data_IF_996551752781
#
_entry.id   IF_996551752781
#
_cell.length_a   1.000
_cell.length_b   1.000
_cell.length_c   1.000
_cell.angle_alpha   90.00
_cell.angle_beta   90.00
_cell.angle_gamma   90.00
#
_symmetry.space_group_name_H-M   'P 1'
#
loop_
_entity.id
_entity.type
_entity.pdbx_description
1 polymer ?
#
# COMPACT_ATOMS: atom_id res chain seq x y z
N UNK A 1 -2.01 27.45 -47.90
CA UNK A 1 -3.22 27.15 -46.74
C UNK A 1 -3.74 25.85 -46.47
N UNK A 2 -3.92 24.73 -46.38
CA UNK A 2 -4.01 23.51 -46.39
C UNK A 2 -2.80 23.17 -44.91
N UNK A 3 -1.91 23.77 -45.07
CA UNK A 3 -0.96 22.95 -44.14
C UNK A 3 -1.02 24.26 -42.79
N UNK A 4 -1.39 25.12 -43.06
CA UNK A 4 -1.61 25.92 -41.47
C UNK A 4 -3.26 25.19 -41.00
N UNK A 5 -4.24 24.93 -41.83
CA UNK A 5 -5.45 24.25 -41.21
C UNK A 5 -5.11 22.82 -40.55
N UNK A 6 -4.14 22.14 -41.39
CA UNK A 6 -3.62 20.79 -40.42
C UNK A 6 -3.27 21.08 -39.05
N UNK A 7 -2.16 22.28 -38.80
CA UNK A 7 -1.57 22.27 -37.52
C UNK A 7 -2.59 23.29 -37.09
N UNK A 8 -3.32 23.53 -36.74
CA UNK A 8 -4.71 24.35 -36.23
C UNK A 8 -5.24 23.00 -35.56
N UNK A 9 -5.83 22.09 -36.91
CA UNK A 9 -6.47 21.37 -36.31
C UNK A 9 -5.32 19.80 -35.65
N UNK A 10 -4.10 19.41 -35.65
CA UNK A 10 -3.30 18.82 -34.64
C UNK A 10 -3.14 19.62 -33.04
N UNK A 11 -2.80 21.15 -33.31
CA UNK A 11 -3.15 21.72 -32.08
C UNK A 11 -4.50 21.59 -31.30
N UNK A 12 -5.96 21.82 -32.09
CA UNK A 12 -7.04 21.81 -31.36
C UNK A 12 -6.87 20.46 -30.49
N UNK A 13 -6.80 19.04 -31.50
CA UNK A 13 -7.01 17.70 -30.74
C UNK A 13 -5.76 17.45 -29.70
N UNK A 14 -4.86 18.39 -29.63
CA UNK A 14 -3.90 17.72 -28.68
C UNK A 14 -4.80 18.32 -27.21
N UNK A 15 -4.87 19.97 -27.36
CA UNK A 15 -5.66 20.17 -26.67
C UNK A 15 -6.79 20.25 -25.79
N UNK A 16 -7.33 19.08 -26.24
CA UNK A 16 -8.83 18.41 -26.40
C UNK A 16 -8.85 17.30 -25.84
N UNK A 17 -7.65 16.41 -26.08
CA UNK A 17 -6.41 15.65 -25.43
C UNK A 17 -6.33 16.06 -23.99
N UNK A 18 -5.61 16.45 -24.07
CA UNK A 18 -4.67 17.12 -22.47
C UNK A 18 -6.18 17.23 -21.53
N UNK A 19 -7.35 18.31 -22.00
CA UNK A 19 -8.35 18.76 -21.15
C UNK A 19 -9.27 17.30 -20.91
N UNK A 20 -9.40 16.27 -21.56
CA UNK A 20 -10.27 15.45 -21.37
C UNK A 20 -8.65 14.55 -20.04
N UNK A 21 -7.86 14.35 -20.55
CA UNK A 21 -6.55 13.85 -19.33
C UNK A 21 -6.77 14.63 -17.99
N UNK A 22 -6.47 16.33 -18.05
CA UNK A 22 -7.07 16.47 -16.44
C UNK A 22 -8.00 16.40 -16.02
N UNK A 23 -9.51 16.64 -16.59
CA UNK A 23 -10.89 16.64 -16.62
C UNK A 23 -10.58 14.64 -15.04
N UNK A 24 -10.33 13.62 -16.14
CA UNK A 24 -10.53 12.41 -15.79
C UNK A 24 -9.36 12.05 -14.56
N UNK A 25 -8.40 12.49 -14.50
CA UNK A 25 -7.63 13.19 -13.42
C UNK A 25 -7.94 13.27 -11.88
N UNK A 26 -8.72 15.00 -12.00
CA UNK A 26 -9.26 15.36 -11.19
C UNK A 26 -10.70 14.71 -10.81
N UNK A 27 -11.07 13.82 -11.81
CA UNK A 27 -12.20 13.08 -11.15
C UNK A 27 -11.84 11.52 -10.40
N UNK A 28 -10.89 11.36 -10.76
CA UNK A 28 -9.99 9.99 -10.08
C UNK A 28 -9.82 10.73 -8.55
N UNK A 29 -9.53 11.62 -8.80
CA UNK A 29 -9.03 12.55 -7.47
C UNK A 29 -9.89 12.56 -6.08
N UNK A 30 -11.20 13.32 -6.87
CA UNK A 30 -12.27 13.69 -6.13
C UNK A 30 -12.67 12.19 -5.82
N UNK A 31 -12.96 11.51 -6.63
CA UNK A 31 -13.24 9.68 -6.42
C UNK A 31 -13.00 9.06 -5.15
N UNK A 32 -11.37 9.58 -5.53
CA UNK A 32 -10.39 9.03 -4.22
C UNK A 32 -10.65 9.19 -2.71
N UNK A 33 -10.47 11.26 -2.76
CA UNK A 33 -11.03 11.39 -1.24
C UNK A 33 -12.60 11.11 -1.25
N UNK A 34 -13.68 10.82 -1.87
CA UNK A 34 -15.25 10.56 -1.26
C UNK A 34 -14.88 8.95 -0.71
N UNK A 35 -14.04 8.28 -1.42
CA UNK A 35 -14.19 6.62 -0.83
C UNK A 35 -13.11 6.80 0.71
N UNK A 36 -11.86 7.72 0.64
CA UNK A 36 -11.56 7.25 1.75
C UNK A 36 -12.05 7.80 2.85
N UNK A 37 -12.73 9.17 2.76
CA UNK A 37 -13.61 10.02 3.90
C UNK A 37 -14.83 8.24 4.10
N UNK A 38 -15.12 7.79 3.39
CA UNK A 38 -15.93 6.99 3.94
C UNK A 38 -15.27 5.77 4.65
N UNK A 39 -14.17 5.33 4.25
CA UNK A 39 -13.67 4.30 4.77
C UNK A 39 -12.67 4.61 6.03
N UNK A 40 -12.37 5.88 6.21
CA UNK A 40 -11.61 6.63 7.75
C UNK A 40 -13.17 6.82 8.21
N UNK A 41 -14.06 7.20 7.90
CA UNK A 41 -15.34 7.11 8.96
C UNK A 41 -15.46 5.83 9.59
N UNK A 42 -15.30 4.93 9.19
CA UNK A 42 -16.33 3.44 9.89
C UNK A 42 -14.91 2.95 10.61
N UNK A 43 -13.81 2.99 10.46
CA UNK A 43 -12.91 2.55 11.95
C UNK A 43 -13.32 3.57 13.36
N UNK A 44 -13.35 4.89 12.97
CA UNK A 44 -13.18 6.05 13.77
C UNK A 44 -14.59 6.29 14.44
N UNK A 45 -15.58 5.68 13.84
CA UNK A 45 -17.16 5.51 14.54
C UNK A 45 -17.16 4.74 15.35
N UNK A 46 -16.33 3.42 15.40
CA UNK A 46 -16.51 2.25 16.05
C UNK A 46 -15.59 2.62 17.47
N UNK A 47 -14.40 3.18 16.89
CA UNK A 47 -13.09 4.07 18.07
C UNK A 47 -14.16 5.21 19.51
N UNK A 48 -15.22 5.52 18.35
CA UNK A 48 -15.91 6.57 19.55
C UNK A 48 -17.39 5.65 19.98
N UNK A 49 -17.63 4.88 19.50
CA UNK A 49 -18.76 3.82 19.93
C UNK A 49 -17.99 3.04 21.07
N UNK A 50 -16.60 2.45 21.05
CA UNK A 50 -16.23 1.85 22.09
C UNK A 50 -15.77 2.86 23.15
N UNK A 51 -15.23 3.97 22.73
CA UNK A 51 -14.65 4.62 24.21
C UNK A 51 -16.09 5.54 24.85
N UNK A 52 -16.98 5.58 24.15
CA UNK A 52 -18.17 6.27 24.61
C UNK A 52 -18.58 4.52 25.66
N UNK A 53 -18.94 3.31 25.17
CA UNK A 53 -19.31 2.93 25.98
C UNK A 53 -18.27 2.61 27.30
N UNK A 54 -17.10 2.97 27.15
CA UNK A 54 -16.10 1.96 27.82
C UNK A 54 -15.89 3.58 29.47
N UNK A 55 -16.77 4.41 29.54
CA UNK A 55 -16.82 6.25 29.97
C UNK A 55 -18.55 5.82 30.23
N UNK A 56 -19.61 5.37 29.47
CA UNK A 56 -20.68 6.01 30.34
C UNK A 56 -20.92 4.26 31.11
N UNK A 57 -20.46 3.18 30.84
CA UNK A 57 -20.31 2.11 31.94
C UNK A 57 -19.40 1.63 32.85
N UNK A 58 -19.39 2.56 33.62
CA UNK A 58 -18.46 1.91 35.01
C UNK A 58 -18.39 0.84 35.82
N UNK A 59 -19.72 -0.12 35.54
CA UNK A 59 -19.45 -1.20 36.17
C UNK A 59 -19.25 -2.50 34.94
N UNK A 60 -18.78 -1.99 34.05
CA UNK A 60 -18.46 -3.16 32.83
C UNK A 60 -17.12 -4.09 33.83
N UNK A 61 -17.55 -5.41 33.68
CA UNK A 61 -16.61 -6.27 33.90
C UNK A 61 -15.11 -5.92 33.74
N UNK A 62 -14.07 -6.39 33.97
CA UNK A 62 -12.66 -5.96 33.87
C UNK A 62 -12.14 -7.19 32.43
N UNK A 63 -13.11 -7.80 32.27
CA UNK A 63 -12.88 -8.76 31.55
C UNK A 63 -13.40 -7.85 30.07
N UNK A 64 -14.21 -7.26 29.99
CA UNK A 64 -15.49 -6.56 28.90
C UNK A 64 -14.58 -5.13 28.92
N UNK A 65 -14.22 -4.39 29.46
CA UNK A 65 -13.07 -3.62 29.39
C UNK A 65 -12.17 -3.66 28.67
N UNK A 66 -11.37 -4.94 29.08
CA UNK A 66 -10.25 -5.20 28.64
C UNK A 66 -10.41 -5.37 26.56
N UNK A 67 -11.26 -6.02 26.60
CA UNK A 67 -12.32 -6.69 25.14
C UNK A 67 -12.14 -5.36 24.47
N UNK A 68 -13.41 -4.62 25.21
CA UNK A 68 -13.39 -3.45 24.30
C UNK A 68 -12.43 -2.07 24.11
N UNK A 69 -11.50 -2.05 25.17
CA UNK A 69 -9.99 -1.54 24.81
C UNK A 69 -9.06 -1.91 23.81
N UNK A 70 -9.33 -3.27 23.72
CA UNK A 70 -8.70 -4.18 22.34
C UNK A 70 -9.56 -3.77 21.00
N UNK A 71 -10.52 -3.95 21.48
CA UNK A 71 -11.03 -3.19 19.87
C UNK A 71 -10.68 -2.13 19.58
N UNK A 72 -10.88 -0.66 20.19
CA UNK A 72 -10.52 0.45 20.49
C UNK A 72 -9.48 0.53 19.66
N UNK A 73 -8.52 0.23 20.42
CA UNK A 73 -6.93 0.10 19.58
C UNK A 73 -6.94 -0.28 18.43
N UNK A 74 -7.62 -1.69 17.77
CA UNK A 74 -7.37 -2.35 16.96
C UNK A 74 -7.91 -1.28 15.79
N UNK A 75 -8.84 -0.65 15.68
CA UNK A 75 -9.30 0.01 15.02
C UNK A 75 -8.92 1.28 14.54
N UNK A 76 -8.42 2.19 15.87
CA UNK A 76 -7.48 3.27 15.98
C UNK A 76 -6.17 3.36 15.03
N UNK A 77 -5.52 1.89 15.39
CA UNK A 77 -4.34 1.34 14.74
C UNK A 77 -4.79 1.27 12.86
N UNK A 78 -5.58 0.75 12.60
CA UNK A 78 -6.68 0.13 11.21
C UNK A 78 -6.69 1.79 10.60
N UNK A 79 -7.11 3.08 11.21
CA UNK A 79 -7.63 4.18 11.12
C UNK A 79 -6.16 4.98 10.41
N UNK A 80 -5.14 4.73 11.57
CA UNK A 80 -3.75 5.41 11.33
C UNK A 80 -2.91 4.81 9.89
N UNK A 81 -3.30 3.44 9.75
CA UNK A 81 -2.68 3.06 8.71
C UNK A 81 -3.59 3.49 7.33
N UNK A 82 -4.98 3.75 7.33
CA UNK A 82 -5.54 4.34 6.15
C UNK A 82 -4.83 5.62 5.81
N UNK A 83 -5.06 6.53 7.19
CA UNK A 83 -4.30 8.21 7.07
C UNK A 83 -2.70 7.39 6.54
N UNK A 84 -2.08 7.22 6.38
CA UNK A 84 -1.19 7.12 6.11
C UNK A 84 -0.69 6.53 4.38
N UNK A 85 -1.58 5.49 4.10
CA UNK A 85 -1.66 5.39 2.74
C UNK A 85 -2.29 6.60 1.74
N UNK A 86 -3.53 7.42 2.69
CA UNK A 86 -4.11 8.31 2.17
C UNK A 86 -2.75 9.68 1.52
N UNK A 87 -2.11 10.04 2.69
CA UNK A 87 -0.70 10.67 2.26
C UNK A 87 -0.12 10.44 1.27
N UNK A 88 0.53 9.01 1.38
CA UNK A 88 1.01 8.51 0.38
C UNK A 88 0.45 8.65 -1.39
N UNK A 89 -0.43 8.62 -1.16
CA UNK A 89 -1.62 8.51 -2.59
C UNK A 89 -1.41 10.03 -2.55
N UNK A 90 -1.98 10.92 -1.93
CA UNK A 90 -1.90 12.18 -2.13
C UNK A 90 -0.13 12.93 -2.59
N UNK A 91 0.54 12.33 -2.04
CA UNK A 91 1.97 12.68 -2.26
C UNK A 91 2.57 12.37 -3.80
N UNK A 92 2.43 11.17 -4.47
CA UNK A 92 2.58 10.41 -5.33
C UNK A 92 1.17 11.42 -6.51
N UNK A 93 0.59 11.64 -6.55
CA UNK A 93 -0.37 12.13 -7.46
C UNK A 93 -0.43 13.55 -7.89
N UNK A 94 0.60 14.28 -6.59
CA UNK A 94 0.98 15.78 -6.46
C UNK A 94 1.79 16.28 -7.22
N UNK A 95 2.88 15.57 -7.13
CA UNK A 95 4.74 15.52 -7.52
C UNK A 95 4.78 14.72 -8.23
N UNK A 96 5.54 15.31 -9.62
CA UNK A 96 6.39 14.73 -10.81
C UNK A 96 7.11 14.01 -9.73
N UNK A 97 6.88 12.21 -9.92
CA UNK A 97 7.74 11.21 -8.64
C UNK A 97 9.46 11.89 -9.59
N UNK A 98 10.15 12.37 -9.32
CA UNK A 98 11.48 11.71 -8.96
C UNK A 98 12.33 11.35 -8.42
N UNK A 99 12.74 10.04 -8.82
CA UNK A 99 13.20 9.10 -8.59
C UNK A 99 14.69 9.70 -8.00
N UNK A 100 15.06 9.23 -7.04
CA UNK A 100 17.05 9.48 -6.77
C UNK A 100 16.69 8.12 -6.79
N UNK A 101 17.62 7.47 -7.68
CA UNK A 101 18.04 6.69 -8.24
C UNK A 101 19.53 6.16 -7.62
N UNK A 102 19.74 5.10 -7.21
CA UNK A 102 21.58 4.47 -6.95
C UNK A 102 21.60 3.11 -6.95
N UNK A 103 22.90 2.39 -7.18
CA UNK A 103 23.02 1.02 -6.88
C UNK A 103 22.30 0.48 -5.68
N UNK A 104 21.89 -0.14 -5.80
CA UNK A 104 21.07 -1.26 -4.93
C UNK A 104 21.33 -2.50 -5.01
N UNK A 105 21.33 -3.25 -4.01
CA UNK A 105 21.35 -4.71 -3.14
C UNK A 105 20.04 -4.73 -2.95
N UNK A 106 19.53 -5.38 -3.98
CA UNK A 106 17.98 -5.65 -3.69
C UNK A 106 17.97 -7.40 -3.01
N UNK A 107 18.36 -8.11 -3.10
CA UNK A 107 18.44 -9.22 -2.33
C UNK A 107 18.98 -8.72 -0.99
N UNK A 108 19.70 -7.82 -0.40
CA UNK A 108 19.81 -7.44 0.99
C UNK A 108 18.68 -6.78 2.00
N UNK A 109 18.17 -5.68 1.12
CA UNK A 109 17.05 -5.23 0.96
C UNK A 109 15.86 -6.30 1.58
N UNK A 110 15.29 -6.99 0.72
CA UNK A 110 14.32 -7.95 0.61
C UNK A 110 14.24 -8.60 2.01
N UNK A 111 15.65 -9.24 2.52
CA UNK A 111 16.32 -9.84 3.39
C UNK A 111 15.94 -9.00 4.87
N UNK A 112 16.21 -7.56 4.91
CA UNK A 112 16.02 -6.55 5.65
C UNK A 112 14.27 -6.66 5.63
N UNK A 113 13.55 -6.20 5.24
CA UNK A 113 12.64 -6.26 5.04
C UNK A 113 11.36 -7.26 5.54
N UNK A 114 11.86 -8.57 5.16
CA UNK A 114 11.47 -9.51 5.10
C UNK A 114 11.93 -9.96 6.82
N UNK A 115 12.83 -9.82 7.49
CA UNK A 115 13.04 -9.38 8.73
C UNK A 115 12.52 -8.94 9.75
N UNK A 116 11.87 -7.66 8.91
CA UNK A 116 10.83 -6.83 9.88
C UNK A 116 9.46 -7.18 10.27
N UNK A 117 8.98 -8.06 9.30
CA UNK A 117 8.13 -8.83 9.40
C UNK A 117 8.00 -10.30 9.70
N UNK A 118 9.24 -11.04 10.35
CA UNK A 118 9.27 -11.93 10.66
C UNK A 118 8.00 -12.37 12.17
N UNK A 119 8.46 -11.26 12.97
CA UNK A 119 7.23 -10.90 14.64
C UNK A 119 5.42 -11.56 13.90
N UNK A 120 5.59 -10.54 13.54
CA UNK A 120 4.60 -10.57 12.66
C UNK A 120 3.66 -11.85 11.68
N UNK A 121 4.45 -12.32 11.39
CA UNK A 121 4.11 -13.68 10.64
C UNK A 121 4.22 -14.75 11.43
N UNK A 122 5.20 -15.19 12.64
CA UNK A 122 4.78 -15.73 13.45
C UNK A 122 3.69 -16.01 14.33
N UNK A 123 2.82 -14.52 14.45
CA UNK A 123 2.04 -14.74 15.28
C UNK A 123 0.62 -15.15 14.25
N UNK A 124 1.09 -15.63 12.83
CA UNK A 124 -0.23 -15.68 12.26
C UNK A 124 0.58 -17.36 11.37
N UNK A 125 1.41 -17.94 12.45
CA UNK A 125 1.78 -19.07 11.45
C UNK A 125 2.64 -19.48 10.18
N UNK A 126 3.08 -17.83 9.59
CA UNK A 126 3.61 -17.63 8.40
C UNK A 126 4.89 -18.34 8.08
N UNK A 127 5.20 -18.92 7.33
CA UNK A 127 6.59 -18.53 7.01
C UNK A 127 7.24 -17.91 5.91
N UNK A 128 7.77 -17.19 5.76
CA UNK A 128 8.99 -16.40 4.58
C UNK A 128 10.00 -17.12 4.19
N UNK A 129 10.02 -17.15 2.63
CA UNK A 129 11.10 -18.29 2.52
C UNK A 129 11.59 -17.28 1.30
N UNK A 130 12.71 -16.61 1.43
CA UNK A 130 13.70 -16.32 0.17
C UNK A 130 14.11 -17.04 -0.65
N UNK A 131 13.64 -17.13 -2.24
CA UNK A 131 14.62 -17.82 -2.88
C UNK A 131 15.78 -16.58 -4.36
N UNK A 132 16.77 -16.03 -3.75
CA UNK A 132 17.06 -14.79 -4.28
C UNK A 132 18.53 -15.45 -4.86
N UNK A 133 19.22 -14.73 -5.55
CA UNK A 133 20.16 -14.66 -5.68
C UNK A 133 21.38 -14.42 -4.62
N UNK A 134 22.77 -14.28 -4.74
CA UNK A 134 22.94 -14.19 -3.25
C UNK A 134 23.88 -12.16 -3.23
N UNK A 135 23.46 -11.66 -4.57
CA UNK A 135 23.54 -10.11 -4.82
C UNK A 135 22.89 -10.38 -6.21
N UNK A 136 21.64 -9.12 -5.64
CA UNK A 136 20.79 -8.75 -7.21
C UNK A 136 21.29 -7.14 -6.94
N UNK A 137 21.79 -6.86 -8.02
CA UNK A 137 22.17 -5.59 -7.90
C UNK A 137 21.53 -4.35 -9.34
N UNK A 138 20.89 -3.53 -8.31
CA UNK A 138 19.97 -2.76 -9.99
C UNK A 138 20.00 -1.32 -9.30
N UNK A 139 19.55 -0.15 -10.41
CA UNK A 139 19.81 0.91 -9.83
C UNK A 139 18.30 1.44 -9.77
N UNK A 140 18.08 1.94 -8.46
CA UNK A 140 16.38 2.02 -8.26
C UNK A 140 16.27 3.06 -6.90
N UNK A 141 15.44 3.80 -6.53
CA UNK A 141 15.36 4.63 -5.63
C UNK A 141 15.07 3.81 -4.14
N UNK A 142 15.83 3.89 -3.59
CA UNK A 142 15.56 2.01 -2.16
C UNK A 142 14.92 2.51 -1.35
N UNK A 143 14.29 3.80 -1.16
CA UNK A 143 13.20 4.74 -0.29
C UNK A 143 11.47 3.89 -0.75
N UNK A 144 11.58 4.26 -1.75
CA UNK A 144 10.59 4.00 -2.44
C UNK A 144 10.12 2.58 -2.68
N UNK A 145 11.56 2.16 -3.25
CA UNK A 145 11.46 0.31 -3.22
C UNK A 145 11.14 -0.15 -2.27
N UNK A 146 12.03 0.32 -1.34
CA UNK A 146 11.49 -0.63 0.06
C UNK A 146 10.00 -0.61 0.44
N UNK A 147 9.43 0.37 0.36
CA UNK A 147 7.52 1.10 1.08
C UNK A 147 7.08 -0.13 -0.32
N UNK A 148 7.53 -0.24 -1.37
CA UNK A 148 6.83 -1.59 -2.28
C UNK A 148 7.04 -2.77 -2.06
N UNK A 149 7.93 -3.09 -1.50
CA UNK A 149 7.96 -4.59 -0.28
C UNK A 149 7.13 -4.40 0.32
N UNK A 150 7.27 -3.46 1.25
CA UNK A 150 6.23 -3.35 2.88
C UNK A 150 5.03 -3.58 2.64
N UNK A 151 4.44 -2.91 1.37
CA UNK A 151 3.00 -2.61 0.95
C UNK A 151 2.70 -4.46 0.59
N UNK A 152 3.56 -4.93 -0.33
CA UNK A 152 3.66 -6.60 -0.67
C UNK A 152 3.31 -7.52 0.18
N UNK A 153 4.36 -7.28 1.38
CA UNK A 153 4.38 -8.33 2.47
C UNK A 153 3.59 -7.97 3.61
N UNK A 154 2.91 -7.29 3.80
CA UNK A 154 1.43 -6.23 4.22
C UNK A 154 0.38 -7.15 3.83
N UNK A 155 0.63 -6.91 2.25
CA UNK A 155 -0.94 -7.72 1.56
C UNK A 155 -0.83 -9.15 1.89
N UNK A 156 0.68 -9.72 1.70
CA UNK A 156 0.68 -10.91 1.93
C UNK A 156 0.05 -11.66 3.47
N UNK A 157 0.75 -10.81 4.45
CA UNK A 157 0.29 -11.11 5.76
C UNK A 157 -1.23 -11.10 5.72
N UNK A 158 -1.95 -10.18 5.36
CA UNK A 158 -3.56 -10.06 5.39
C UNK A 158 -4.34 -11.06 4.98
N UNK A 159 -3.44 -11.64 3.46
CA UNK A 159 -4.37 -12.35 2.54
C UNK A 159 -4.13 -13.94 2.83
N UNK A 160 -2.77 -14.32 3.15
CA UNK A 160 -2.31 -15.77 4.00
C UNK A 160 -3.03 -15.94 4.55
N UNK A 161 -3.45 -18.15 4.62
CA UNK A 161 -4.13 -18.79 5.63
C UNK A 161 -3.06 -18.68 6.14
N UNK A 162 -3.39 -18.92 7.63
CA UNK A 162 -2.82 -19.23 8.35
C UNK A 162 -1.70 -21.03 8.32
N UNK A 163 -0.78 -20.74 8.59
CA UNK A 163 0.27 -22.12 8.59
C UNK A 163 0.45 -22.33 7.12
N UNK A 164 0.25 -21.21 6.13
CA UNK A 164 1.11 -21.25 4.75
C UNK A 164 2.39 -20.73 4.84
N UNK A 165 2.94 -20.55 3.21
CA UNK A 165 4.23 -19.78 2.78
C UNK A 165 4.30 -18.62 2.14
N UNK A 166 4.28 -17.32 2.47
CA UNK A 166 4.66 -16.87 1.82
C UNK A 166 6.76 -16.84 0.99
N UNK A 167 6.00 -16.75 -0.02
CA UNK A 167 7.88 -16.76 -1.26
C UNK A 167 8.04 -16.21 -2.31
N UNK A 168 9.24 -15.36 -1.81
CA UNK A 168 9.97 -14.41 -2.36
C UNK A 168 11.01 -14.98 -3.54
N UNK A 169 11.04 -14.73 -4.89
CA UNK A 169 11.71 -15.25 -5.69
C UNK A 169 12.33 -13.92 -6.48
N UNK A 170 13.75 -13.95 -7.11
CA UNK A 170 14.04 -12.84 -7.94
C UNK A 170 14.79 -13.60 -8.61
N UNK A 171 15.17 -12.81 -9.96
CA UNK A 171 16.22 -13.26 -10.98
C UNK A 171 16.39 -11.90 -11.70
N UNK A 172 17.83 -12.12 -12.35
CA UNK A 172 17.99 -10.99 -13.04
C UNK A 172 18.10 -11.71 -14.61
N UNK A 173 17.24 -10.16 -15.68
CA UNK A 173 17.08 -11.10 -16.58
C UNK A 173 17.51 -9.61 -17.80
N UNK A 174 18.90 -9.80 -18.67
CA UNK A 174 19.27 -8.70 -19.23
C UNK A 174 19.77 -7.17 -18.15
N UNK A 175 18.70 -6.66 -18.75
CA UNK A 175 18.76 -5.04 -17.86
C UNK A 175 17.57 -5.15 -17.23
N UNK A 176 16.62 -5.86 -16.50
CA UNK A 176 15.70 -6.37 -15.58
C UNK A 176 15.86 -7.09 -14.72
N UNK A 177 15.02 -7.00 -13.41
CA UNK A 177 15.11 -7.80 -12.33
C UNK A 177 13.94 -7.83 -11.76
N UNK A 178 13.71 -9.50 -12.33
CA UNK A 178 11.82 -9.87 -11.66
C UNK A 178 12.17 -10.21 -10.58
N UNK A 179 11.18 -9.58 -9.80
CA UNK A 179 10.89 -10.46 -8.48
C UNK A 179 9.26 -10.78 -8.34
N UNK A 180 9.27 -11.92 -8.03
CA UNK A 180 7.83 -12.86 -7.95
C UNK A 180 7.87 -12.81 -6.15
N UNK A 181 6.30 -12.24 -6.13
CA UNK A 181 6.17 -12.50 -4.59
C UNK A 181 4.72 -13.44 -4.82
N UNK A 182 4.91 -14.76 -4.26
CA UNK A 182 3.46 -15.99 -4.23
C UNK A 182 3.25 -16.00 -2.74
N UNK A 183 1.76 -16.01 -2.81
CA UNK A 183 1.46 -16.36 -0.88
C UNK A 183 0.02 -17.56 -1.18
N UNK A 184 -0.25 -17.94 -0.45
CA UNK A 184 -1.68 -18.71 -0.74
C UNK A 184 -2.58 -18.31 0.59
N UNK A 185 -3.44 -17.95 -0.19
CA UNK A 185 -4.59 -17.30 0.72
C UNK A 185 -6.14 -16.52 0.06
N UNK A 186 -6.37 -15.95 0.90
CA UNK A 186 -8.04 -15.35 -0.19
C UNK A 186 -7.55 -14.41 -1.38
N UNK A 187 -8.55 -14.72 -2.24
CA UNK A 187 -8.47 -13.64 -3.46
C UNK A 187 -8.61 -12.22 -3.21
N UNK A 188 -7.61 -11.49 -3.55
CA UNK A 188 -7.67 -9.89 -3.13
C UNK A 188 -8.79 -9.09 -3.81
N UNK A 189 -10.03 -8.88 -3.20
CA UNK A 189 -11.09 -8.19 -3.87
C UNK A 189 -10.28 -6.93 -5.23
N UNK A 190 -11.08 -6.81 -6.12
CA UNK A 190 -11.23 -6.20 -7.08
C UNK A 190 -11.63 -4.90 -7.06
#
# INVERSE_FOLDING_TARGET
MEDLEGQLNAVRERALRDARAAREAEQRKNDLVVYLAHDLKTPLTSVIGYLTLLRDEPQLSSELRSRYTGIALEKAERLEDLINEFFDITRFSLTHLELEKQPTDLTRMLEQVASEFAPQFAEKDLRCELELPPRLAYDCDPDKLARVFDNLLRNAFHYSFPGSTVRITGQQEADTVVLTFTNEGRTIPA
#
